data_IF_727576782694
#
_entry.id   IF_727576782694
#
_cell.length_a   1.000
_cell.length_b   1.000
_cell.length_c   1.000
_cell.angle_alpha   90.00
_cell.angle_beta   90.00
_cell.angle_gamma   90.00
#
_symmetry.space_group_name_H-M   'P 1'
#
loop_
_entity.id
_entity.type
_entity.pdbx_description
1 polymer ?
#
# COMPACT_ATOMS: atom_id res chain seq x y z
N UNK A 1 -20.35 -55.44 -45.17
CA UNK A 1 -19.26 -54.63 -45.99
C UNK A 1 -18.79 -53.69 -45.46
N UNK A 2 -17.78 -53.68 -44.71
CA UNK A 2 -17.15 -53.07 -43.62
C UNK A 2 -15.85 -52.57 -43.82
N UNK A 3 -15.38 -51.52 -44.85
CA UNK A 3 -14.04 -51.39 -45.60
C UNK A 3 -13.71 -49.88 -45.51
N UNK A 4 -13.74 -49.19 -44.20
CA UNK A 4 -12.75 -48.10 -44.71
C UNK A 4 -12.09 -47.80 -42.65
N UNK A 5 -11.35 -48.22 -42.74
CA UNK A 5 -10.57 -48.44 -41.22
C UNK A 5 -9.22 -47.96 -41.43
N UNK A 6 -8.32 -47.22 -42.30
CA UNK A 6 -7.42 -46.62 -42.46
C UNK A 6 -6.57 -45.27 -42.24
N UNK A 7 -7.84 -44.68 -41.92
CA UNK A 7 -7.23 -42.93 -42.29
C UNK A 7 -7.44 -42.35 -41.47
N UNK A 8 -7.50 -42.85 -40.27
CA UNK A 8 -8.08 -42.06 -39.02
C UNK A 8 -6.45 -42.17 -37.18
N UNK A 9 -5.18 -42.47 -37.98
CA UNK A 9 -4.17 -42.63 -37.38
C UNK A 9 -2.88 -42.03 -37.60
N UNK A 10 -3.31 -40.79 -38.75
CA UNK A 10 -2.10 -39.72 -38.69
C UNK A 10 -2.41 -38.34 -37.86
N UNK A 11 -3.57 -38.38 -37.16
CA UNK A 11 -3.54 -36.64 -36.46
C UNK A 11 -3.33 -36.77 -34.85
N UNK A 12 -2.74 -37.84 -34.50
CA UNK A 12 -2.69 -37.79 -33.33
C UNK A 12 -1.34 -37.40 -32.55
N UNK A 13 -0.71 -36.94 -32.97
CA UNK A 13 0.93 -36.30 -32.51
C UNK A 13 1.14 -34.98 -32.78
N UNK A 14 0.30 -33.93 -32.03
CA UNK A 14 0.68 -32.50 -31.76
C UNK A 14 -0.45 -32.61 -30.13
N UNK A 15 0.69 -32.95 -29.52
CA UNK A 15 0.38 -32.54 -27.48
C UNK A 15 0.90 -31.43 -27.55
N UNK A 16 0.25 -30.45 -27.22
CA UNK A 16 -0.30 -29.14 -27.12
C UNK A 16 0.34 -29.40 -25.24
N UNK A 17 1.65 -29.05 -25.58
CA UNK A 17 1.72 -28.49 -23.96
C UNK A 17 1.98 -27.33 -23.98
N UNK A 18 0.74 -26.65 -22.79
CA UNK A 18 0.24 -25.51 -22.23
C UNK A 18 1.68 -24.87 -21.33
N UNK A 19 2.38 -23.82 -21.70
CA UNK A 19 3.00 -22.88 -20.54
C UNK A 19 2.12 -22.37 -19.79
N UNK A 20 2.41 -22.55 -18.43
CA UNK A 20 1.70 -21.60 -17.20
C UNK A 20 2.53 -20.81 -16.66
N UNK A 21 2.24 -19.10 -16.29
CA UNK A 21 2.77 -18.48 -16.17
C UNK A 21 1.76 -17.85 -14.95
N UNK A 22 2.57 -17.32 -14.13
CA UNK A 22 1.96 -17.34 -12.66
C UNK A 22 1.91 -15.45 -12.68
N UNK A 23 0.95 -14.91 -13.01
CA UNK A 23 1.08 -13.33 -12.48
C UNK A 23 0.88 -13.34 -10.45
N UNK A 24 2.00 -12.83 -10.45
CA UNK A 24 2.13 -12.41 -9.06
C UNK A 24 1.53 -10.49 -9.27
N UNK A 25 0.12 -10.42 -8.58
CA UNK A 25 0.06 -9.35 -8.33
C UNK A 25 -0.16 -8.84 -7.09
N UNK A 26 1.22 -7.51 -6.55
CA UNK A 26 1.27 -7.12 -5.54
C UNK A 26 0.37 -6.10 -5.73
N UNK A 27 -1.02 -6.57 -4.76
CA UNK A 27 -1.80 -4.96 -4.03
C UNK A 27 -0.92 -4.03 -3.20
N UNK A 28 -0.66 -2.87 -4.39
CA UNK A 28 -0.34 -1.23 -3.92
C UNK A 28 -1.47 -0.45 -2.91
N UNK A 29 -1.34 -0.34 -2.05
CA UNK A 29 -1.98 0.70 -1.53
C UNK A 29 -3.29 -0.22 0.01
N UNK A 30 -3.05 -1.10 0.45
CA UNK A 30 -3.22 -2.15 1.26
C UNK A 30 -2.75 -2.19 1.95
N UNK A 31 -1.80 -1.75 2.61
CA UNK A 31 -1.14 -1.13 3.94
C UNK A 31 -2.46 -0.62 4.73
N UNK A 32 -3.36 -0.58 4.30
CA UNK A 32 -4.82 0.07 5.58
C UNK A 32 -5.30 -1.11 6.09
N UNK A 33 -5.29 -2.47 5.87
CA UNK A 33 -5.77 -3.99 6.49
C UNK A 33 -5.51 -3.61 8.11
N UNK A 34 -4.88 -2.88 8.68
CA UNK A 34 -4.80 -2.60 10.14
C UNK A 34 -5.08 -1.43 10.45
N UNK A 35 -6.52 -1.39 11.22
CA UNK A 35 -7.41 0.05 11.79
C UNK A 35 -7.46 0.74 10.52
N UNK A 36 -8.11 1.10 10.31
CA UNK A 36 -9.21 2.99 9.65
C UNK A 36 -8.91 3.79 10.60
N UNK A 37 -7.86 4.29 11.19
CA UNK A 37 -6.65 5.81 11.30
C UNK A 37 -7.47 6.62 10.70
N UNK A 38 -8.00 7.49 10.93
CA UNK A 38 -8.08 8.83 10.47
C UNK A 38 -6.85 9.43 10.38
N UNK A 39 -5.98 10.05 9.26
CA UNK A 39 -5.57 10.70 9.36
C UNK A 39 -5.43 12.27 8.77
N UNK A 40 -4.53 12.80 9.47
CA UNK A 40 -4.82 14.55 8.85
C UNK A 40 -4.50 14.32 7.43
N UNK A 41 -5.31 15.30 6.98
CA UNK A 41 -5.30 15.90 5.58
C UNK A 41 -4.40 16.52 5.32
N UNK A 42 -3.41 16.34 4.07
CA UNK A 42 -2.56 17.42 3.53
C UNK A 42 -2.73 18.75 3.62
N UNK A 43 -2.40 19.80 4.35
CA UNK A 43 -2.74 21.68 4.26
C UNK A 43 -3.68 21.54 5.60
N UNK A 44 -3.82 20.88 6.04
CA UNK A 44 -4.17 20.57 7.14
C UNK A 44 -3.59 21.72 8.48
N UNK A 45 -3.98 22.54 9.22
CA UNK A 45 -2.87 23.29 9.71
C UNK A 45 -2.81 22.85 11.26
N UNK A 46 -1.69 22.93 11.87
CA UNK A 46 -1.18 22.19 13.02
C UNK A 46 -1.69 22.38 14.26
N UNK A 47 -2.67 23.70 14.43
CA UNK A 47 -3.78 23.81 15.39
C UNK A 47 -4.77 23.14 15.08
N UNK A 48 -5.53 22.79 13.55
CA UNK A 48 -6.44 22.00 13.35
C UNK A 48 -6.19 20.48 13.56
N UNK A 49 -5.25 20.34 13.51
CA UNK A 49 -4.75 18.72 14.11
C UNK A 49 -4.59 18.64 15.35
N UNK A 50 -4.11 19.29 16.09
CA UNK A 50 -4.29 19.57 17.64
C UNK A 50 -5.39 19.34 17.96
N UNK A 51 -6.34 20.02 17.51
CA UNK A 51 -7.76 19.88 18.17
C UNK A 51 -8.79 18.86 17.42
N UNK A 52 -8.20 17.83 16.48
CA UNK A 52 -8.99 16.89 15.85
C UNK A 52 -8.65 15.73 16.20
N UNK A 53 -6.77 15.91 16.72
CA UNK A 53 -6.43 14.41 16.74
C UNK A 53 -5.68 14.30 18.28
N UNK A 54 -5.68 15.72 19.02
CA UNK A 54 -5.13 16.04 20.26
C UNK A 54 -3.49 16.23 20.36
N UNK A 55 -3.03 16.41 21.75
CA UNK A 55 -1.80 16.54 21.49
C UNK A 55 -1.12 15.05 21.10
N UNK A 56 0.22 15.46 20.33
CA UNK A 56 0.97 14.25 19.78
C UNK A 56 1.96 13.87 20.97
N UNK A 57 2.39 12.66 21.32
CA UNK A 57 3.42 11.94 22.27
C UNK A 57 4.42 12.49 22.27
N UNK A 58 4.99 12.65 21.10
CA UNK A 58 6.26 13.75 20.62
C UNK A 58 6.59 14.69 19.75
N UNK A 59 6.86 15.38 19.84
CA UNK A 59 7.13 16.63 18.63
C UNK A 59 8.66 16.60 19.00
N UNK A 60 9.22 16.48 17.15
CA UNK A 60 10.54 16.31 17.26
C UNK A 60 11.02 17.96 16.62
N UNK A 61 11.72 18.20 16.58
CA UNK A 61 12.44 19.76 16.50
C UNK A 61 12.61 19.40 14.51
N UNK A 62 12.03 20.91 14.08
CA UNK A 62 12.07 21.40 12.88
C UNK A 62 13.93 20.41 12.32
N UNK A 63 14.14 20.37 10.92
CA UNK A 63 14.71 20.12 10.11
C UNK A 63 14.93 20.96 8.92
N UNK A 64 16.10 21.36 8.00
CA UNK A 64 16.01 21.43 6.97
C UNK A 64 15.44 23.00 6.65
N UNK A 65 15.24 23.18 5.03
CA UNK A 65 14.67 24.40 4.61
C UNK A 65 13.94 24.18 3.33
N UNK A 66 13.18 23.94 3.06
CA UNK A 66 11.73 24.43 4.02
C UNK A 66 11.92 23.84 5.31
N UNK A 67 11.41 24.19 6.69
CA UNK A 67 11.89 23.40 8.08
C UNK A 67 10.20 21.92 7.79
N UNK A 68 10.84 20.75 7.66
CA UNK A 68 10.02 19.97 8.41
C UNK A 68 10.05 19.41 9.88
N UNK A 69 8.98 19.52 10.27
CA UNK A 69 8.35 19.11 11.77
C UNK A 69 8.23 17.91 11.89
N UNK A 70 8.21 16.99 12.74
CA UNK A 70 7.09 15.76 12.59
C UNK A 70 6.60 15.31 14.18
N UNK A 71 5.56 15.44 14.30
CA UNK A 71 5.05 15.45 15.49
C UNK A 71 4.26 13.42 15.60
N UNK A 72 4.35 12.55 16.89
CA UNK A 72 4.47 11.49 16.73
C UNK A 72 3.16 10.94 17.32
N UNK A 73 2.24 10.89 16.90
CA UNK A 73 1.06 9.94 17.61
C UNK A 73 0.95 8.53 17.78
N UNK A 74 0.00 7.66 18.64
CA UNK A 74 0.17 6.57 19.01
C UNK A 74 -0.31 5.40 17.62
N UNK A 75 0.66 5.22 17.27
CA UNK A 75 0.70 4.03 15.59
C UNK A 75 0.67 5.19 14.08
N UNK A 76 1.10 6.24 14.18
CA UNK A 76 1.05 7.32 12.90
C UNK A 76 1.82 8.62 13.28
N UNK A 77 2.92 9.18 12.43
CA UNK A 77 3.13 10.09 12.53
C UNK A 77 3.25 11.48 11.38
N UNK A 78 2.73 12.60 11.72
CA UNK A 78 2.46 13.78 10.77
C UNK A 78 4.02 14.54 10.89
N UNK A 79 3.81 14.84 9.60
CA UNK A 79 4.98 15.86 8.85
C UNK A 79 4.37 17.03 8.45
N UNK A 80 4.87 18.25 9.30
CA UNK A 80 4.70 19.66 8.92
C UNK A 80 5.57 19.84 7.92
N UNK A 81 5.38 21.24 7.10
CA UNK A 81 6.32 22.18 6.54
C UNK A 81 5.65 23.44 7.16
N UNK A 82 6.36 24.24 7.95
CA UNK A 82 5.99 24.98 8.67
C UNK A 82 4.76 24.84 9.96
N UNK A 83 3.60 25.37 9.69
CA UNK A 83 2.37 25.11 9.90
C UNK A 83 1.35 24.04 9.65
N UNK A 84 1.54 23.69 7.95
CA UNK A 84 0.94 22.70 7.33
C UNK A 84 1.72 21.29 7.29
N UNK A 85 0.20 20.14 7.23
CA UNK A 85 0.55 18.99 6.93
C UNK A 85 1.18 18.77 5.77
N UNK A 86 2.02 17.99 5.35
CA UNK A 86 2.48 17.63 4.07
C UNK A 86 2.58 15.95 4.20
N UNK A 87 2.38 15.38 5.27
CA UNK A 87 2.67 14.00 5.16
C UNK A 87 2.10 13.62 6.59
N UNK A 88 0.58 12.04 6.36
CA UNK A 88 0.57 12.01 7.47
C UNK A 88 0.88 10.28 7.43
N UNK A 89 1.93 9.40 8.19
CA UNK A 89 2.55 8.25 7.87
C UNK A 89 1.79 6.93 9.45
N UNK A 90 1.59 6.15 8.73
CA UNK A 90 1.21 5.08 9.92
C UNK A 90 2.70 4.04 9.99
N UNK A 91 2.13 3.91 11.48
CA UNK A 91 3.66 2.96 11.77
C UNK A 91 3.42 1.30 11.48
N UNK A 92 4.45 0.88 10.17
CA UNK A 92 4.21 -0.47 10.29
C UNK A 92 3.86 -1.44 11.33
N UNK A 93 3.55 -1.67 11.55
CA UNK A 93 3.13 -3.84 12.49
C UNK A 93 3.75 -4.27 12.00
N UNK A 94 4.74 -4.49 12.41
CA UNK A 94 5.13 -6.28 11.56
C UNK A 94 4.22 -7.39 12.46
N UNK A 95 3.52 -7.90 11.86
CA UNK A 95 2.41 -9.15 12.52
C UNK A 95 4.19 -10.50 12.26
N UNK A 96 4.38 -10.47 13.43
CA UNK A 96 5.12 -12.11 13.47
C UNK A 96 4.72 -13.46 13.72
#
# INVERSE_FOLDING_TARGET
MKLLLPLTLSAALFAVTSVQADTLTIPLGQQASGQQVNLPQRGTSTSQVQRQHGEPTTRHAAVGQPPITRWDYPGYSVYFEYDHVVHAVRHHQRSN
#
